data_IF_308254816437
#
_entry.id   IF_308254816437
#
_cell.length_a   1.000
_cell.length_b   1.000
_cell.length_c   1.000
_cell.angle_alpha   90.00
_cell.angle_beta   90.00
_cell.angle_gamma   90.00
#
_symmetry.space_group_name_H-M   'P 1'
#
loop_
_entity.id
_entity.type
_entity.pdbx_description
1 polymer ?
#
# COMPACT_ATOMS: atom_id res chain seq x y z
N UNK A 1 8.70 -20.40 8.08
CA UNK A 1 9.55 -19.76 6.97
C UNK A 1 10.38 -18.76 8.97
N UNK A 2 10.14 -18.68 10.03
CA UNK A 2 10.59 -17.57 11.20
C UNK A 2 11.20 -16.34 10.42
N UNK A 3 9.93 -15.99 9.64
CA UNK A 3 9.26 -14.56 9.77
C UNK A 3 8.29 -13.52 10.76
N UNK A 4 8.81 -13.12 11.92
CA UNK A 4 7.90 -12.42 12.61
C UNK A 4 6.13 -12.21 12.17
N UNK A 5 4.90 -12.57 12.58
CA UNK A 5 4.22 -12.85 12.19
C UNK A 5 3.26 -11.87 13.12
N UNK A 6 1.76 -10.95 13.13
CA UNK A 6 1.30 -10.29 13.63
C UNK A 6 0.56 -11.21 15.19
N UNK A 7 0.93 -10.98 16.29
CA UNK A 7 0.81 -11.70 17.14
C UNK A 7 -1.22 -11.94 17.15
N UNK A 8 -1.88 -13.10 17.01
CA UNK A 8 -3.03 -13.31 16.99
C UNK A 8 -3.47 -14.73 17.45
N UNK A 9 -4.77 -15.39 16.43
CA UNK A 9 -5.40 -16.61 16.79
C UNK A 9 -4.44 -17.45 15.39
N UNK A 10 -4.51 -18.75 15.95
CA UNK A 10 -4.10 -19.83 15.17
C UNK A 10 -5.19 -20.04 14.42
N UNK A 11 -5.47 -19.12 13.08
CA UNK A 11 -6.75 -19.11 12.31
C UNK A 11 -7.83 -18.75 12.48
N UNK A 12 -8.65 -19.48 12.10
CA UNK A 12 -10.48 -18.99 12.00
C UNK A 12 -10.80 -19.21 13.54
N UNK A 13 -11.41 -18.11 14.44
CA UNK A 13 -12.01 -18.22 16.08
C UNK A 13 -13.01 -19.17 15.62
N UNK A 14 -13.69 -20.30 16.35
CA UNK A 14 -14.83 -20.81 16.44
C UNK A 14 -15.74 -20.65 16.99
N UNK A 15 -15.19 -20.12 18.79
CA UNK A 15 -15.78 -19.92 19.52
C UNK A 15 -15.41 -18.04 19.80
N UNK A 16 -17.03 -17.52 20.18
CA UNK A 16 -17.07 -16.53 20.18
C UNK A 16 -15.93 -16.29 21.56
N UNK A 17 -16.02 -16.75 22.93
CA UNK A 17 -15.52 -16.93 24.28
C UNK A 17 -14.47 -16.62 24.23
N UNK A 18 -13.99 -17.71 23.21
CA UNK A 18 -12.45 -18.28 23.25
C UNK A 18 -11.62 -16.68 22.82
N UNK A 19 -12.19 -15.91 22.18
CA UNK A 19 -12.17 -14.31 20.93
C UNK A 19 -11.58 -13.51 22.46
N UNK A 20 -11.88 -13.42 23.45
CA UNK A 20 -12.26 -12.44 25.02
C UNK A 20 -10.77 -12.97 25.42
N UNK A 21 -10.67 -14.13 25.62
CA UNK A 21 -9.61 -14.90 26.53
C UNK A 21 -7.99 -14.53 25.48
N UNK A 22 -7.97 -14.89 23.93
CA UNK A 22 -7.00 -14.51 23.62
C UNK A 22 -6.93 -12.81 23.06
N UNK A 23 -8.07 -12.30 23.19
CA UNK A 23 -7.78 -10.67 23.10
C UNK A 23 -7.17 -10.16 24.62
N UNK A 24 -7.32 -10.18 25.42
CA UNK A 24 -6.40 -10.06 26.69
C UNK A 24 -5.53 -10.29 26.96
N UNK A 25 -4.92 -11.80 26.22
CA UNK A 25 -3.74 -11.98 26.38
C UNK A 25 -2.98 -11.63 25.44
N UNK A 26 -3.20 -11.02 24.15
CA UNK A 26 -2.78 -10.00 22.90
C UNK A 26 -2.26 -8.84 23.20
N UNK A 27 -3.46 -8.51 24.25
CA UNK A 27 -3.67 -7.12 24.00
C UNK A 27 -4.24 -5.90 23.36
N UNK A 28 -5.18 -5.27 24.20
CA UNK A 28 -6.16 -4.38 23.40
C UNK A 28 -5.10 -3.16 22.87
N UNK A 29 -5.33 -2.41 21.69
CA UNK A 29 -6.50 -2.94 20.74
C UNK A 29 -6.14 -3.89 20.29
N UNK A 30 -6.98 -4.72 19.10
CA UNK A 30 -6.86 -5.94 18.26
C UNK A 30 -7.64 -5.57 17.14
N UNK A 31 -7.83 -6.37 16.39
CA UNK A 31 -7.94 -6.18 14.80
C UNK A 31 -8.47 -7.47 14.43
N UNK A 32 -10.13 -7.43 14.40
CA UNK A 32 -10.69 -8.69 13.90
C UNK A 32 -10.85 -8.45 12.32
N UNK A 33 -10.19 -9.08 11.82
CA UNK A 33 -10.49 -9.49 9.73
C UNK A 33 -11.04 -10.56 10.07
N UNK A 34 -11.83 -10.68 8.67
CA UNK A 34 -12.43 -11.84 7.85
C UNK A 34 -11.32 -12.92 7.19
N UNK A 35 -11.82 -14.10 7.29
CA UNK A 35 -10.77 -14.80 6.70
C UNK A 35 -10.44 -14.85 5.06
N UNK A 36 -11.65 -14.77 4.64
CA UNK A 36 -11.68 -14.57 3.24
C UNK A 36 -11.81 -13.27 2.65
N UNK A 37 -11.41 -12.06 3.71
CA UNK A 37 -11.74 -10.61 2.92
C UNK A 37 -10.11 -10.09 2.28
N UNK A 38 -10.27 -8.82 1.54
CA UNK A 38 -9.54 -8.43 0.65
C UNK A 38 -10.00 -7.08 0.55
N UNK A 39 -9.15 -6.45 0.24
CA UNK A 39 -9.05 -5.29 -0.31
C UNK A 39 -9.59 -3.98 0.99
N UNK A 40 -9.56 -4.17 2.55
CA UNK A 40 -9.77 -3.56 3.43
C UNK A 40 -11.27 -3.57 4.12
N UNK A 41 -11.67 -4.24 3.41
CA UNK A 41 -13.23 -4.50 4.09
C UNK A 41 -13.44 -5.77 5.23
N UNK A 42 -14.25 -6.12 6.05
CA UNK A 42 -14.43 -6.94 6.90
C UNK A 42 -13.02 -6.96 7.86
N UNK A 43 -12.64 -5.76 8.07
CA UNK A 43 -12.08 -5.30 9.11
C UNK A 43 -12.32 -4.24 10.21
N UNK A 44 -12.04 -4.67 11.64
CA UNK A 44 -12.41 -3.55 12.83
C UNK A 44 -11.58 -3.44 14.00
N UNK A 45 -11.68 -2.83 14.44
CA UNK A 45 -10.67 -2.48 15.70
C UNK A 45 -11.02 -2.12 17.04
N UNK A 46 -11.44 -3.25 18.08
CA UNK A 46 -11.75 -3.15 18.79
C UNK A 46 -10.55 -2.63 20.28
N UNK A 47 -11.09 -1.83 21.13
CA UNK A 47 -10.09 -0.92 21.92
C UNK A 47 -10.26 -2.04 23.58
N UNK A 48 -10.97 -2.15 23.28
CA UNK A 48 -11.62 -3.23 25.02
C UNK A 48 -12.65 -4.69 24.44
N UNK A 49 -13.21 -4.91 25.56
CA UNK A 49 -14.17 -6.05 25.70
C UNK A 49 -15.48 -6.04 24.93
N UNK A 50 -15.98 -4.93 25.22
CA UNK A 50 -17.63 -4.17 25.09
C UNK A 50 -17.17 -4.03 23.56
N UNK A 51 -16.15 -3.01 22.77
CA UNK A 51 -16.18 -2.88 21.51
C UNK A 51 -15.81 -4.13 20.95
N UNK A 52 -14.96 -5.40 21.32
CA UNK A 52 -15.04 -6.43 20.93
C UNK A 52 -15.97 -7.21 20.67
N UNK A 53 -16.80 -7.57 21.43
CA UNK A 53 -18.28 -8.59 20.93
C UNK A 53 -19.52 -7.55 20.14
N UNK A 54 -19.15 -6.96 20.12
CA UNK A 54 -19.66 -5.64 18.86
C UNK A 54 -19.39 -6.37 17.50
N UNK A 55 -17.77 -5.67 17.48
CA UNK A 55 -16.92 -5.95 16.16
C UNK A 55 -17.40 -7.30 15.82
N UNK A 56 -17.00 -8.65 16.47
CA UNK A 56 -17.49 -9.89 15.97
C UNK A 56 -18.75 -10.08 15.01
N UNK A 57 -19.29 -9.65 15.90
CA UNK A 57 -20.99 -9.65 15.47
C UNK A 57 -21.18 -8.91 14.28
N UNK A 58 -20.89 -8.38 14.17
CA UNK A 58 -20.85 -6.83 12.59
C UNK A 58 -20.06 -7.74 11.59
N UNK A 59 -18.31 -8.21 12.08
CA UNK A 59 -17.85 -8.23 10.94
C UNK A 59 -18.29 -9.84 10.68
N UNK A 60 -18.62 -10.77 11.22
CA UNK A 60 -19.58 -12.16 10.96
C UNK A 60 -20.70 -11.98 10.05
N UNK A 61 -21.43 -11.08 10.10
CA UNK A 61 -22.53 -10.84 9.37
C UNK A 61 -21.99 -10.30 7.80
N UNK A 62 -20.98 -8.80 8.37
CA UNK A 62 -20.00 -8.36 6.43
C UNK A 62 -19.48 -9.29 5.82
N UNK A 63 -18.90 -10.09 6.35
CA UNK A 63 -18.42 -11.57 6.14
C UNK A 63 -18.92 -12.16 5.16
N UNK A 64 -19.92 -12.79 5.69
CA UNK A 64 -21.03 -13.73 5.27
C UNK A 64 -21.72 -13.12 4.00
N UNK A 65 -21.80 -11.78 4.23
CA UNK A 65 -22.80 -11.36 3.32
C UNK A 65 -22.08 -11.21 2.19
N UNK A 66 -20.27 -10.92 2.68
CA UNK A 66 -19.93 -10.11 1.08
C UNK A 66 -19.00 -11.54 0.25
N UNK A 67 -18.35 -11.88 1.38
CA UNK A 67 -17.22 -13.62 0.62
C UNK A 67 -18.48 -14.44 0.91
N UNK A 68 -19.52 -15.07 1.74
CA UNK A 68 -20.33 -16.33 1.84
C UNK A 68 -19.22 -17.49 2.85
N UNK A 69 -18.52 -16.74 3.59
CA UNK A 69 -18.27 -17.23 4.52
C UNK A 69 -17.31 -15.73 5.84
N UNK A 70 -18.04 -16.78 6.62
CA UNK A 70 -18.20 -15.86 8.39
C UNK A 70 -17.09 -16.22 9.05
N UNK A 71 -16.03 -17.01 8.47
CA UNK A 71 -14.72 -16.91 9.51
C UNK A 71 -13.86 -15.55 9.81
N UNK A 72 -13.75 -15.67 10.84
CA UNK A 72 -13.07 -14.46 12.02
C UNK A 72 -11.52 -14.73 12.15
N UNK A 73 -10.51 -13.84 11.77
CA UNK A 73 -9.53 -14.07 12.81
C UNK A 73 -9.29 -12.98 13.65
N UNK A 74 -8.54 -13.14 14.42
CA UNK A 74 -8.12 -11.69 15.71
C UNK A 74 -6.46 -11.55 15.14
N UNK A 75 -5.99 -10.56 15.34
CA UNK A 75 -4.66 -10.39 15.64
C UNK A 75 -4.75 -8.57 16.07
N UNK A 76 -3.23 -8.72 16.37
CA UNK A 76 -2.73 -7.20 17.85
C UNK A 76 -3.12 -6.23 16.51
N UNK A 77 -3.78 -5.41 16.90
CA UNK A 77 -3.75 -3.78 16.47
C UNK A 77 -2.08 -3.10 16.82
N UNK A 78 -1.37 -2.71 15.58
CA UNK A 78 -0.54 -2.27 15.71
C UNK A 78 -0.68 -0.94 15.68
N UNK A 79 -0.94 0.17 16.23
CA UNK A 79 -1.56 1.54 16.65
C UNK A 79 0.18 2.59 16.04
N UNK A 80 -0.28 3.56 14.74
CA UNK A 80 1.25 4.03 14.22
C UNK A 80 1.80 3.51 13.54
N UNK A 81 1.43 2.17 12.90
CA UNK A 81 2.14 1.60 12.12
C UNK A 81 2.66 2.08 11.05
N UNK A 82 3.67 1.81 10.12
CA UNK A 82 3.80 1.77 8.69
C UNK A 82 3.59 1.25 8.13
N UNK A 83 2.92 0.98 6.72
CA UNK A 83 2.99 -0.20 5.69
C UNK A 83 4.06 -0.25 5.39
N UNK A 84 5.59 -1.40 5.19
CA UNK A 84 6.41 -1.63 4.75
C UNK A 84 6.01 -2.38 3.89
N UNK A 85 6.65 -2.44 2.37
CA UNK A 85 6.36 -3.36 1.60
C UNK A 85 7.95 -3.67 0.74
N UNK A 86 8.46 -5.17 0.82
CA UNK A 86 9.57 -5.63 -0.07
C UNK A 86 9.26 -6.25 -1.36
N UNK A 87 9.72 -5.28 -2.63
CA UNK A 87 9.47 -6.40 -3.91
C UNK A 87 10.09 -7.49 -4.06
N UNK A 88 10.04 -8.14 -4.47
CA UNK A 88 10.43 -10.02 -4.46
C UNK A 88 10.31 -10.44 -6.51
N UNK A 89 11.47 -10.62 -6.96
CA UNK A 89 11.74 -11.20 -7.95
C UNK A 89 12.47 -13.31 -7.47
N UNK A 90 11.59 -13.80 -8.36
CA UNK A 90 12.03 -14.94 -8.12
C UNK A 90 12.09 -15.56 -9.91
N UNK A 91 12.78 -16.41 -10.21
CA UNK A 91 13.09 -17.69 -11.08
C UNK A 91 12.55 -18.79 -11.19
N UNK A 92 12.72 -19.71 -12.18
CA UNK A 92 12.40 -20.66 -12.19
C UNK A 92 13.76 -21.74 -11.45
N UNK A 93 14.83 -20.95 -11.93
CA UNK A 93 16.10 -22.07 -11.04
C UNK A 93 15.97 -21.89 -9.49
N UNK A 94 15.29 -21.11 -9.34
CA UNK A 94 14.93 -20.92 -7.75
C UNK A 94 15.71 -19.84 -6.99
N UNK A 95 16.53 -19.07 -7.74
CA UNK A 95 16.61 -17.77 -8.17
C UNK A 95 15.83 -16.68 -7.26
N UNK A 96 15.82 -16.34 -6.12
CA UNK A 96 15.12 -14.66 -5.01
C UNK A 96 15.72 -13.62 -4.99
N UNK A 97 15.91 -12.54 -5.36
CA UNK A 97 15.90 -11.39 -4.73
C UNK A 97 15.04 -10.72 -4.09
N UNK A 98 15.58 -9.34 -3.86
CA UNK A 98 14.27 -8.19 -3.60
C UNK A 98 15.04 -6.92 -4.49
N UNK A 99 13.84 -5.94 -4.67
CA UNK A 99 14.73 -4.98 -5.52
C UNK A 99 14.51 -3.84 -4.41
N UNK A 100 14.05 -3.71 -3.23
CA UNK A 100 13.93 -2.87 -2.44
C UNK A 100 12.79 -2.85 -1.60
N UNK A 101 12.71 -2.32 -0.74
CA UNK A 101 10.96 -1.39 -0.29
C UNK A 101 10.00 -0.44 -1.03
N UNK A 102 9.52 -0.37 -0.55
CA UNK A 102 8.31 0.79 -0.81
C UNK A 102 7.84 1.33 1.06
N UNK A 103 7.34 2.39 0.95
CA UNK A 103 6.54 3.13 2.43
C UNK A 103 5.02 3.66 1.59
N UNK A 104 4.22 3.06 2.25
CA UNK A 104 2.88 2.35 1.52
C UNK A 104 1.95 3.34 2.84
N UNK A 105 2.23 3.55 4.02
CA UNK A 105 1.60 4.16 5.09
C UNK A 105 0.26 4.85 5.09
N UNK A 106 0.64 6.15 3.61
CA UNK A 106 -0.87 7.26 3.25
C UNK A 106 -1.65 6.40 2.48
N UNK A 107 -2.82 6.24 3.50
CA UNK A 107 -3.49 5.03 2.95
C UNK A 107 -5.25 6.22 3.19
N UNK A 108 -5.97 6.07 2.57
CA UNK A 108 -7.93 6.52 2.35
C UNK A 108 -8.26 5.10 2.91
N UNK A 109 -8.83 5.20 4.13
CA UNK A 109 -9.68 3.74 4.35
C UNK A 109 -9.15 2.69 3.57
N UNK A 110 -7.67 2.06 4.37
CA UNK A 110 -7.17 1.12 3.59
C UNK A 110 -6.49 1.05 2.03
N UNK A 111 -6.61 2.00 1.51
CA UNK A 111 -6.68 1.92 -0.26
C UNK A 111 -5.35 3.03 0.20
N UNK A 112 -4.41 2.64 -0.36
CA UNK A 112 -3.11 3.63 -0.83
C UNK A 112 -3.07 4.57 -1.98
N UNK A 113 -2.48 5.76 -1.13
CA UNK A 113 -2.49 6.51 -1.71
C UNK A 113 -1.73 7.45 -2.43
N UNK A 114 -0.64 7.63 -1.81
CA UNK A 114 0.77 8.07 -1.65
C UNK A 114 1.85 6.42 -1.62
N UNK A 115 3.05 6.50 -2.35
CA UNK A 115 3.56 5.36 -1.89
C UNK A 115 4.89 6.05 -2.35
N UNK A 116 6.38 5.73 -1.60
CA UNK A 116 8.03 6.49 -1.84
C UNK A 116 8.96 5.01 -1.68
N UNK A 117 9.67 4.91 -2.24
CA UNK A 117 10.98 4.54 -2.19
C UNK A 117 12.27 5.34 -2.16
N UNK A 118 13.31 5.28 -1.77
CA UNK A 118 13.36 4.18 -0.82
C UNK A 118 12.55 4.51 0.66
N UNK A 119 12.08 4.20 1.49
CA UNK A 119 11.26 4.20 2.81
C UNK A 119 12.12 5.28 4.03
N UNK A 120 11.60 6.81 4.21
CA UNK A 120 12.14 7.52 5.46
C UNK A 120 12.38 7.03 6.44
N UNK A 121 11.20 5.72 6.84
CA UNK A 121 11.18 5.09 8.30
C UNK A 121 12.55 4.00 8.93
N UNK A 122 13.02 3.52 7.75
CA UNK A 122 14.13 2.67 7.37
C UNK A 122 15.37 3.11 7.69
N UNK A 123 16.19 2.60 8.86
CA UNK A 123 17.49 2.24 9.18
C UNK A 123 17.91 1.90 7.86
N UNK A 124 19.43 1.69 7.54
CA UNK A 124 19.94 0.49 7.28
C UNK A 124 19.80 -0.51 7.88
N UNK A 125 19.88 -0.88 9.15
CA UNK A 125 20.11 -2.54 9.85
C UNK A 125 18.65 -2.71 9.71
N UNK A 126 17.48 -2.00 9.97
CA UNK A 126 16.36 -2.32 10.17
C UNK A 126 15.68 -2.92 8.60
N UNK A 127 16.26 -2.07 7.63
CA UNK A 127 15.72 -2.66 5.78
C UNK A 127 16.86 -3.72 5.69
N UNK A 128 17.77 -4.02 6.10
CA UNK A 128 18.65 -5.60 5.83
C UNK A 128 17.97 -6.61 6.43
N UNK A 129 17.26 -6.28 7.65
CA UNK A 129 16.59 -7.27 8.76
C UNK A 129 15.17 -7.75 7.88
N UNK A 130 14.72 -6.42 7.76
CA UNK A 130 13.03 -6.67 6.85
C UNK A 130 13.37 -7.10 5.42
N UNK A 131 14.37 -6.84 4.57
CA UNK A 131 14.62 -7.71 3.66
C UNK A 131 14.82 -9.38 3.68
N UNK A 132 15.62 -9.70 4.71
CA UNK A 132 16.10 -10.67 4.91
C UNK A 132 15.17 -12.08 5.48
N UNK A 133 13.53 -11.11 6.10
CA UNK A 133 12.54 -11.73 6.20
C UNK A 133 12.13 -12.24 5.24
N UNK A 134 11.42 -10.64 3.94
CA UNK A 134 10.54 -11.00 3.28
C UNK A 134 11.21 -12.29 1.72
N UNK A 135 12.71 -12.37 1.62
CA UNK A 135 13.50 -13.11 1.23
C UNK A 135 13.29 -14.60 1.26
N UNK A 136 13.65 -15.02 3.40
CA UNK A 136 13.70 -15.54 3.80
C UNK A 136 11.50 -16.31 3.50
N UNK A 137 10.55 -15.86 3.68
CA UNK A 137 9.47 -15.99 3.34
C UNK A 137 9.10 -16.13 2.02
N UNK A 138 9.36 -15.80 1.10
CA UNK A 138 9.44 -15.86 -0.35
C UNK A 138 10.09 -17.16 -0.89
N UNK A 139 11.31 -17.56 -0.27
CA UNK A 139 12.16 -18.72 -0.44
C UNK A 139 11.44 -19.96 -0.21
N UNK A 140 10.72 -19.48 1.01
CA UNK A 140 9.91 -20.86 2.08
C UNK A 140 8.62 -21.15 0.83
N UNK A 141 8.05 -20.91 0.34
CA UNK A 141 7.11 -21.31 -0.68
C UNK A 141 7.65 -21.54 -2.01
N UNK A 142 8.78 -21.29 -2.39
CA UNK A 142 9.30 -21.27 -3.60
C UNK A 142 8.66 -20.86 -4.72
N UNK A 143 9.15 -19.53 -4.55
CA UNK A 143 8.05 -18.40 -5.25
C UNK A 143 8.96 -17.84 -6.46
N UNK A 144 7.91 -17.88 -7.41
CA UNK A 144 8.56 -17.89 -8.75
C UNK A 144 7.49 -16.41 -9.17
N UNK A 145 7.92 -15.57 -10.04
CA UNK A 145 7.47 -14.09 -11.31
C UNK A 145 7.79 -12.98 -9.87
N UNK A 146 7.28 -12.54 -10.11
CA UNK A 146 7.14 -10.67 -9.09
C UNK A 146 6.16 -10.70 -8.19
N UNK A 147 6.47 -10.68 -6.96
CA UNK A 147 5.45 -10.72 -5.92
C UNK A 147 5.95 -9.35 -4.46
N UNK A 148 4.92 -9.35 -3.71
CA UNK A 148 5.80 -8.29 -2.43
C UNK A 148 5.39 -9.05 -1.35
N UNK A 149 6.12 -9.03 -0.35
CA UNK A 149 5.94 -9.42 1.03
C UNK A 149 5.34 -7.63 1.27
N UNK A 150 4.48 -7.69 2.45
CA UNK A 150 3.88 -6.75 3.18
C UNK A 150 3.93 -6.70 4.58
N UNK A 151 4.50 -5.90 5.36
CA UNK A 151 4.80 -5.69 6.55
C UNK A 151 4.01 -4.31 7.49
N UNK A 152 3.86 -4.68 8.46
CA UNK A 152 3.65 -3.55 9.55
C UNK A 152 4.80 -3.11 10.66
N UNK A 153 5.38 -1.86 10.26
CA UNK A 153 6.44 -1.51 11.49
C UNK A 153 5.96 -0.62 11.92
N UNK A 154 6.18 -1.08 13.37
CA UNK A 154 5.54 -0.57 15.01
C UNK A 154 6.66 1.02 15.33
N UNK A 155 6.22 1.43 16.01
CA UNK A 155 7.12 2.96 16.49
C UNK A 155 8.49 2.19 16.92
N UNK A 156 8.19 0.99 17.69
CA UNK A 156 9.34 0.41 19.05
C UNK A 156 10.14 -0.11 17.95
N UNK A 157 10.07 -0.15 16.23
CA UNK A 157 10.90 -0.93 15.70
C UNK A 157 10.90 -2.25 15.53
N UNK A 158 9.76 -2.58 15.84
CA UNK A 158 9.00 -4.46 15.96
C UNK A 158 8.16 -4.25 13.96
N UNK A 159 8.46 -5.52 13.88
CA UNK A 159 7.71 -5.48 12.16
C UNK A 159 7.16 -6.79 12.07
N UNK A 160 6.18 -6.96 11.08
CA UNK A 160 5.27 -7.84 11.32
C UNK A 160 5.27 -8.36 9.93
N UNK A 161 5.28 -9.50 9.60
CA UNK A 161 4.46 -9.61 7.97
C UNK A 161 3.05 -9.85 7.92
N UNK A 162 2.48 -9.38 7.16
CA UNK A 162 0.58 -9.22 7.27
C UNK A 162 0.11 -9.96 5.90
N UNK A 163 1.14 -9.93 4.73
CA UNK A 163 0.73 -10.44 3.27
C UNK A 163 1.71 -10.66 2.37
N UNK A 164 1.12 -11.40 1.98
CA UNK A 164 1.87 -11.90 0.44
C UNK A 164 1.36 -11.58 -0.91
N UNK A 165 1.64 -10.68 -1.70
CA UNK A 165 0.92 -10.40 -2.84
C UNK A 165 1.65 -10.98 -3.65
N UNK A 166 0.97 -12.12 -4.42
CA UNK A 166 1.38 -13.31 -5.14
C UNK A 166 1.08 -12.53 -6.79
N UNK A 167 1.34 -11.18 -7.06
CA UNK A 167 1.15 -10.72 -7.86
C UNK A 167 1.68 -9.07 -8.42
N UNK A 168 2.04 -8.28 -9.62
CA UNK A 168 1.81 -7.29 -9.40
C UNK A 168 1.60 -6.54 -8.49
N UNK A 169 2.31 -4.87 -8.01
CA UNK A 169 1.58 -4.26 -7.54
C UNK A 169 0.67 -2.67 -8.48
N UNK A 170 0.43 -2.06 -7.76
CA UNK A 170 -0.10 -0.79 -8.35
C UNK A 170 0.59 -0.03 -8.75
N UNK A 171 1.75 0.39 -7.80
CA UNK A 171 2.90 1.17 -7.06
C UNK A 171 4.34 0.60 -7.24
N UNK A 172 4.14 -0.54 -8.06
CA UNK A 172 6.00 -0.92 -9.15
C UNK A 172 6.46 -0.34 -9.25
N UNK A 173 6.11 1.47 -10.43
CA UNK A 173 6.51 1.78 -10.61
C UNK A 173 7.75 2.91 -10.04
N UNK A 174 7.54 2.74 -9.17
CA UNK A 174 8.64 3.40 -7.94
C UNK A 174 9.71 3.08 -7.77
N UNK A 175 9.59 1.36 -8.07
CA UNK A 175 10.73 0.74 -7.51
C UNK A 175 11.35 0.54 -8.49
N UNK A 176 10.61 0.46 -10.08
CA UNK A 176 11.56 0.92 -11.25
C UNK A 176 12.10 1.78 -12.11
N UNK A 177 11.74 3.20 -11.15
CA UNK A 177 12.36 4.28 -11.67
C UNK A 177 13.44 4.87 -10.78
N UNK A 178 13.56 4.18 -9.43
CA UNK A 178 14.95 3.94 -8.59
C UNK A 178 16.14 2.88 -9.15
N UNK A 179 15.67 1.55 -10.04
CA UNK A 179 16.44 0.36 -9.74
C UNK A 179 16.38 0.56 -11.87
N UNK A 180 15.98 0.80 -12.49
CA UNK A 180 16.03 0.17 -13.89
C UNK A 180 15.80 -1.11 -13.92
N UNK A 181 15.11 -1.63 -13.48
CA UNK A 181 14.59 -3.03 -13.70
C UNK A 181 12.61 -2.90 -14.21
N UNK A 182 12.46 -3.20 -15.62
CA UNK A 182 10.85 -3.04 -15.81
C UNK A 182 10.37 -4.55 -15.27
N UNK A 183 9.73 -4.59 -14.12
CA UNK A 183 9.17 -5.58 -13.94
C UNK A 183 8.44 -6.39 -14.34
N UNK A 184 7.67 -5.87 -15.31
CA UNK A 184 6.09 -6.48 -15.91
C UNK A 184 7.52 -7.19 -16.99
N UNK A 185 7.91 -6.88 -17.98
CA UNK A 185 8.54 -7.21 -18.74
C UNK A 185 9.82 -8.53 -18.22
N UNK A 186 10.39 -8.48 -16.61
CA UNK A 186 10.71 -9.23 -16.03
C UNK A 186 9.83 -10.53 -15.62
N UNK A 187 8.35 -10.26 -15.55
CA UNK A 187 7.77 -11.06 -15.20
C UNK A 187 7.38 -12.09 -16.25
N UNK A 188 6.97 -11.51 -17.58
CA UNK A 188 6.43 -12.59 -19.16
C UNK A 188 8.13 -13.06 -19.50
N UNK A 189 9.22 -12.38 -19.03
CA UNK A 189 10.67 -13.01 -19.38
C UNK A 189 10.42 -14.56 -18.45
N UNK A 190 10.57 -13.96 -17.30
CA UNK A 190 10.37 -15.78 -16.35
C UNK A 190 9.54 -15.95 -16.63
N UNK A 191 8.18 -15.81 -16.61
CA UNK A 191 7.31 -16.85 -17.27
C UNK A 191 7.63 -17.63 -18.46
N UNK A 192 8.27 -17.12 -19.61
CA UNK A 192 9.05 -17.78 -20.47
C UNK A 192 9.94 -18.88 -20.08
N UNK A 193 10.36 -19.21 -19.11
CA UNK A 193 11.34 -19.85 -18.77
C UNK A 193 12.68 -19.29 -18.40
N UNK A 194 13.00 -18.01 -19.00
CA UNK A 194 14.42 -17.69 -19.08
C UNK A 194 14.54 -17.04 -17.46
N UNK A 195 15.96 -16.80 -17.11
CA UNK A 195 16.33 -16.62 -15.93
C UNK A 195 16.25 -14.79 -15.95
N UNK A 196 16.21 -14.32 -14.57
CA UNK A 196 15.83 -12.90 -14.64
C UNK A 196 17.18 -11.99 -14.83
N UNK A 197 17.01 -11.04 -15.67
CA UNK A 197 17.87 -10.28 -16.81
C UNK A 197 18.63 -9.69 -16.17
N UNK A 198 18.34 -9.29 -14.67
CA UNK A 198 18.93 -7.99 -13.59
C UNK A 198 19.17 -9.38 -11.86
N UNK A 199 20.39 -9.39 -11.55
CA UNK A 199 20.68 -10.01 -10.40
C UNK A 199 21.21 -8.92 -9.32
N UNK A 200 21.86 -8.22 -9.46
CA UNK A 200 22.39 -7.25 -8.74
C UNK A 200 22.30 -5.68 -8.56
N UNK A 201 21.38 -5.11 -7.92
CA UNK A 201 20.60 -3.51 -8.47
C UNK A 201 21.53 -3.04 -6.94
N UNK A 202 21.76 -1.44 -7.01
CA UNK A 202 21.22 -0.87 -6.02
C UNK A 202 20.41 0.32 -5.98
N UNK A 203 19.47 0.47 -5.84
CA UNK A 203 18.40 1.47 -5.92
C UNK A 203 18.75 2.74 -5.45
N UNK A 204 18.65 3.79 -6.78
CA UNK A 204 19.70 4.62 -6.72
C UNK A 204 17.98 6.12 -6.61
N UNK A 205 18.65 7.11 -6.36
CA UNK A 205 17.77 8.44 -5.83
C UNK A 205 16.40 7.97 -5.30
N UNK A 206 15.44 8.57 -5.26
CA UNK A 206 13.89 8.64 -4.54
C UNK A 206 12.86 8.86 -5.71
N UNK A 207 12.08 7.42 -5.19
CA UNK A 207 10.86 7.91 -6.11
C UNK A 207 9.89 8.02 -5.52
N UNK A 208 8.60 9.04 -5.77
CA UNK A 208 7.34 8.95 -5.15
C UNK A 208 6.07 8.81 -6.40
N UNK A 209 4.84 7.93 -6.11
CA UNK A 209 3.75 7.90 -6.72
C UNK A 209 2.81 8.63 -6.33
N UNK A 210 1.69 8.59 -6.56
CA UNK A 210 0.61 9.64 -6.16
C UNK A 210 -0.62 8.94 -7.42
N UNK A 211 -1.54 8.26 -6.60
CA UNK A 211 -2.81 7.86 -7.56
C UNK A 211 -3.75 8.84 -7.06
N UNK A 212 -4.30 8.86 -8.72
CA UNK A 212 -5.11 10.01 -8.75
C UNK A 212 -6.70 9.39 -9.54
N UNK A 213 -7.12 9.31 -8.08
CA UNK A 213 -8.76 8.44 -7.99
C UNK A 213 -9.59 10.12 -8.49
N UNK A 214 -10.81 9.30 -9.25
CA UNK A 214 -12.16 9.93 -9.57
C UNK A 214 -12.89 10.16 -8.53
N UNK A 215 -12.73 11.07 -7.06
CA UNK A 215 -12.88 11.49 -5.52
C UNK A 215 -12.81 12.72 -5.46
N UNK A 216 -13.79 13.14 -4.72
CA UNK A 216 -13.85 14.36 -4.12
C UNK A 216 -13.53 14.49 -2.65
N UNK A 217 -12.51 14.73 -2.43
CA UNK A 217 -11.48 15.06 -0.97
C UNK A 217 -12.50 15.53 -0.01
N UNK A 218 -13.10 17.29 -0.80
CA UNK A 218 -13.80 18.22 -0.02
C UNK A 218 -15.39 17.26 0.51
N UNK A 219 -15.73 16.61 -0.37
CA UNK A 219 -17.14 15.57 0.12
C UNK A 219 -16.44 13.88 0.61
N UNK A 220 -15.80 14.19 1.33
CA UNK A 220 -15.76 12.70 1.82
C UNK A 220 -15.14 11.61 0.96
N UNK A 221 -14.60 12.06 0.19
CA UNK A 221 -13.89 11.06 -1.14
C UNK A 221 -14.95 10.29 -1.78
N UNK A 222 -16.03 11.21 -2.28
CA UNK A 222 -17.41 10.81 -2.82
C UNK A 222 -16.77 10.21 -4.33
N UNK A 223 -17.43 9.56 -4.91
CA UNK A 223 -16.89 9.36 -6.52
C UNK A 223 -17.23 10.16 -6.94
N UNK A 224 -16.76 10.30 -8.47
CA UNK A 224 -17.10 11.38 -9.20
C UNK A 224 -16.83 10.91 -10.28
N UNK A 225 -17.64 10.32 -10.70
CA UNK A 225 -17.98 9.56 -12.04
C UNK A 225 -18.84 10.97 -12.94
N UNK A 226 -18.25 10.91 -14.32
CA UNK A 226 -18.55 11.69 -15.82
C UNK A 226 -17.60 11.85 -16.89
N UNK A 227 -18.00 12.59 -18.12
CA UNK A 227 -17.12 12.70 -19.16
C UNK A 227 -16.37 14.01 -18.48
N UNK A 228 -14.96 13.58 -18.80
CA UNK A 228 -13.83 14.01 -18.79
C UNK A 228 -13.56 15.44 -20.32
N UNK A 229 -14.27 16.02 -20.01
CA UNK A 229 -14.07 16.87 -21.27
C UNK A 229 -12.96 17.42 -22.36
N UNK A 230 -11.89 17.81 -21.33
CA UNK A 230 -11.09 17.80 -21.36
C UNK A 230 -9.76 17.38 -20.45
N UNK A 231 -8.33 16.81 -20.19
CA UNK A 231 -7.39 16.64 -19.41
C UNK A 231 -6.15 16.78 -20.09
N UNK A 232 -5.23 17.29 -19.48
CA UNK A 232 -4.11 17.50 -18.89
C UNK A 232 -2.86 16.48 -18.36
N UNK A 233 -2.02 15.87 -18.90
CA UNK A 233 -1.10 14.75 -18.07
C UNK A 233 0.09 15.50 -17.76
N UNK A 234 0.81 15.83 -17.19
CA UNK A 234 1.93 16.56 -16.83
C UNK A 234 3.17 15.94 -17.58
N UNK A 235 4.33 16.43 -17.48
CA UNK A 235 5.60 15.76 -18.26
C UNK A 235 6.82 16.33 -17.72
N UNK A 236 7.91 15.84 -17.98
CA UNK A 236 9.18 16.45 -17.90
C UNK A 236 10.25 15.93 -17.55
N UNK A 237 11.36 16.30 -17.24
CA UNK A 237 12.44 15.04 -16.49
C UNK A 237 12.23 14.96 -14.88
N UNK A 238 12.27 13.36 -15.11
CA UNK A 238 12.33 12.63 -13.21
C UNK A 238 10.34 11.97 -13.63
N UNK A 239 9.60 12.52 -15.08
CA UNK A 239 7.93 12.52 -14.30
C UNK A 239 7.53 11.64 -15.19
N UNK A 240 7.09 10.28 -14.88
CA UNK A 240 6.33 9.22 -15.09
C UNK A 240 4.73 9.21 -15.38
N UNK A 241 3.88 8.79 -16.05
CA UNK A 241 2.60 9.38 -16.00
C UNK A 241 2.21 7.72 -16.70
N UNK A 242 1.73 6.71 -15.83
CA UNK A 242 0.72 5.66 -16.13
C UNK A 242 -0.74 6.14 -16.01
N UNK A 243 -1.68 5.98 -16.91
CA UNK A 243 -2.80 6.52 -17.45
C UNK A 243 -3.11 6.09 -18.42
N UNK A 244 -5.20 6.03 -18.33
CA UNK A 244 -5.92 5.52 -19.38
C UNK A 244 -6.19 6.56 -19.90
N UNK A 245 -6.41 8.10 -19.37
CA UNK A 245 -7.30 9.01 -19.18
C UNK A 245 -7.19 9.59 -20.61
N UNK A 246 -8.40 9.88 -21.30
CA UNK A 246 -8.18 11.24 -22.79
C UNK A 246 -9.25 11.35 -22.29
N UNK A 247 -9.18 13.08 -23.72
CA UNK A 247 -10.15 13.86 -23.62
C UNK A 247 -11.50 13.19 -23.87
N UNK A 248 -12.40 13.10 -23.64
CA UNK A 248 -13.88 12.38 -23.64
C UNK A 248 -13.55 11.52 -22.90
N UNK A 249 -13.08 10.75 -22.23
CA UNK A 249 -13.34 9.51 -21.30
C UNK A 249 -14.46 9.95 -20.59
N UNK A 250 -15.29 8.72 -20.67
CA UNK A 250 -16.35 8.51 -19.66
C UNK A 250 -15.91 8.18 -18.24
N UNK A 251 -16.24 8.42 -16.97
CA UNK A 251 -15.04 8.23 -15.64
C UNK A 251 -16.70 6.99 -15.43
N UNK A 252 -16.71 5.79 -15.41
CA UNK A 252 -17.87 4.60 -14.82
C UNK A 252 -17.87 4.98 -13.12
N UNK A 253 -19.31 4.36 -12.98
CA UNK A 253 -19.42 4.48 -11.68
C UNK A 253 -19.11 3.13 -10.90
N UNK A 254 -19.15 2.30 -12.00
CA UNK A 254 -18.88 0.16 -11.23
C UNK A 254 -17.53 0.14 -11.44
N UNK A 255 -16.62 0.45 -11.71
CA UNK A 255 -15.03 0.13 -11.82
C UNK A 255 -13.97 1.36 -10.53
N UNK A 256 -12.97 0.56 -10.11
CA UNK A 256 -12.43 1.83 -9.47
C UNK A 256 -11.98 3.16 -10.53
N UNK A 257 -11.79 4.25 -8.79
CA UNK A 257 -12.11 5.30 -9.41
C UNK A 257 -10.26 5.77 -9.94
N UNK A 258 -9.83 5.27 -9.98
CA UNK A 258 -7.62 5.61 -10.21
C UNK A 258 -8.42 5.87 -11.86
N UNK A 259 -7.32 6.98 -11.90
CA UNK A 259 -7.48 7.63 -13.19
C UNK A 259 -6.04 7.33 -13.67
N UNK A 260 -5.11 7.60 -13.44
CA UNK A 260 -3.86 8.00 -12.89
C UNK A 260 -2.95 7.43 -11.91
N UNK A 261 -1.68 7.13 -12.40
CA UNK A 261 -0.57 6.78 -11.22
C UNK A 261 0.66 8.41 -12.21
N UNK A 262 0.63 9.26 -11.01
CA UNK A 262 1.89 9.85 -11.96
C UNK A 262 2.59 9.65 -10.48
N UNK A 263 4.14 9.43 -11.24
CA UNK A 263 5.49 9.02 -10.63
C UNK A 263 6.14 9.90 -10.94
N UNK A 264 6.99 10.53 -9.70
CA UNK A 264 8.27 11.33 -9.57
C UNK A 264 9.26 11.32 -9.22
N UNK A 265 10.78 10.86 -9.64
CA UNK A 265 12.06 10.31 -9.39
C UNK A 265 13.03 11.54 -9.30
N UNK A 266 13.68 11.96 -8.49
CA UNK A 266 14.48 12.22 -8.08
C UNK A 266 16.08 11.72 -7.59
N UNK A 267 16.97 12.90 -7.27
CA UNK A 267 18.42 12.30 -6.88
C UNK A 267 18.33 12.04 -5.57
N UNK A 268 17.43 12.88 -4.72
CA UNK A 268 17.04 12.64 -3.44
C UNK A 268 15.59 12.98 -3.64
N UNK A 269 15.36 12.49 -2.16
CA UNK A 269 13.48 12.89 -1.95
C UNK A 269 12.93 14.10 -1.85
N UNK A 270 14.10 14.95 -1.70
CA UNK A 270 13.20 16.57 -1.55
C UNK A 270 12.94 16.89 -2.86
N UNK A 271 14.12 16.44 -4.10
CA UNK A 271 13.76 16.91 -5.68
C UNK A 271 12.29 16.08 -5.85
N UNK A 272 12.47 14.65 -5.25
CA UNK A 272 11.07 13.97 -6.23
C UNK A 272 9.87 14.34 -5.29
N UNK A 273 9.78 15.26 -4.26
CA UNK A 273 8.91 15.08 -3.63
C UNK A 273 8.57 16.96 -4.84
N UNK A 274 9.19 17.90 -4.80
CA UNK A 274 9.24 19.35 -5.33
C UNK A 274 8.66 18.47 -6.95
N UNK A 275 9.13 17.92 -7.73
CA UNK A 275 8.91 17.07 -8.80
C UNK A 275 7.43 17.13 -8.29
N UNK A 276 7.29 15.95 -8.20
CA UNK A 276 5.82 15.48 -7.81
C UNK A 276 4.61 16.26 -7.45
N UNK A 277 5.07 17.32 -6.55
CA UNK A 277 4.46 18.66 -6.05
C UNK A 277 3.90 19.21 -7.90
N UNK A 278 4.95 19.76 -7.98
CA UNK A 278 4.65 20.21 -9.32
C UNK A 278 3.87 19.73 -10.37
N UNK A 279 4.32 18.60 -10.67
CA UNK A 279 3.36 17.76 -11.85
C UNK A 279 2.09 17.78 -11.20
N UNK A 280 1.20 17.03 -9.92
CA UNK A 280 0.12 17.15 -9.39
C UNK A 280 -0.51 18.56 -9.64
N UNK A 281 -0.36 20.02 -9.65
CA UNK A 281 -0.47 20.94 -9.46
C UNK A 281 -0.64 21.25 -11.48
N UNK A 282 0.14 20.65 -11.97
CA UNK A 282 0.04 20.95 -13.61
C UNK A 282 -1.38 20.04 -13.86
N UNK A 283 -1.56 18.77 -13.45
CA UNK A 283 -2.43 18.11 -13.71
C UNK A 283 -4.01 18.72 -13.76
N UNK A 284 -4.61 18.19 -15.06
CA UNK A 284 -6.12 18.54 -14.64
C UNK A 284 -6.74 17.59 -15.72
N UNK A 285 -8.18 17.81 -14.92
CA UNK A 285 -9.26 16.66 -15.71
C UNK A 285 -10.70 17.27 -15.88
N UNK A 286 -11.19 18.00 -16.69
CA UNK A 286 -12.00 19.12 -16.39
C UNK A 286 -13.57 17.91 -15.86
N UNK A 287 -14.54 18.73 -15.82
CA UNK A 287 -16.07 18.06 -15.68
C UNK A 287 -15.72 16.91 -14.29
N UNK A 288 -14.43 17.09 -13.11
CA UNK A 288 -14.63 15.46 -12.42
C UNK A 288 -14.04 16.25 -11.60
N UNK A 289 -14.11 15.59 -10.12
CA UNK A 289 -13.02 15.82 -8.92
C UNK A 289 -12.45 14.71 -9.01
N UNK A 290 -10.76 15.37 -8.45
CA UNK A 290 -9.59 14.51 -8.21
C UNK A 290 -8.89 14.89 -7.28
N UNK A 291 -8.23 13.49 -6.24
CA UNK A 291 -7.53 13.82 -5.66
C UNK A 291 -6.26 14.42 -5.73
N UNK A 292 -5.41 14.92 -6.97
CA UNK A 292 -4.57 15.31 -7.56
C UNK A 292 -4.18 16.62 -6.86
N UNK A 293 -4.82 17.34 -6.24
CA UNK A 293 -4.46 18.58 -5.40
C UNK A 293 -4.14 18.40 -3.92
N UNK A 294 -5.51 17.67 -3.25
CA UNK A 294 -5.18 16.42 -2.03
C UNK A 294 -3.28 16.20 -2.03
N UNK A 295 -2.78 15.47 -2.72
CA UNK A 295 -1.85 14.56 -2.99
C UNK A 295 -0.77 15.78 -3.09
N UNK A 296 -0.77 16.95 -4.12
CA UNK A 296 0.29 18.09 -3.59
C UNK A 296 0.28 18.83 -2.64
N UNK A 297 -0.84 18.96 -1.67
CA UNK A 297 -0.88 19.76 -0.50
C UNK A 297 0.29 18.87 0.29
N UNK A 298 -0.28 17.11 0.73
CA UNK A 298 0.44 16.26 1.52
C UNK A 298 1.84 16.45 1.54
N UNK A 299 2.05 15.95 0.23
CA UNK A 299 3.72 16.13 -0.37
C UNK A 299 4.49 17.13 0.49
N UNK A 300 4.20 18.16 -0.36
CA UNK A 300 4.09 19.50 0.51
C UNK A 300 4.63 20.19 1.35
N UNK A 301 4.00 19.39 2.27
CA UNK A 301 3.57 19.64 3.98
C UNK A 301 4.93 19.28 4.43
N UNK A 302 4.93 19.67 5.53
CA UNK A 302 6.16 19.46 7.01
C UNK A 302 6.43 18.63 7.37
N UNK A 303 5.40 17.55 7.61
CA UNK A 303 5.30 16.12 8.22
C UNK A 303 5.71 15.36 7.03
N UNK A 304 5.26 15.72 5.73
CA UNK A 304 5.75 14.52 4.95
C UNK A 304 7.25 15.13 4.21
N UNK A 305 7.74 16.03 4.31
CA UNK A 305 9.08 16.71 4.49
C UNK A 305 10.27 16.08 5.14
N UNK A 306 9.53 16.01 6.48
CA UNK A 306 10.54 15.30 7.47
C UNK A 306 10.37 13.54 7.42
N UNK A 307 9.56 13.29 6.98
CA UNK A 307 9.36 11.81 6.75
C UNK A 307 8.77 11.02 8.20
N UNK A 308 7.66 12.13 8.58
CA UNK A 308 6.93 11.92 9.70
C UNK A 308 5.38 11.46 9.19
N UNK A 309 5.47 10.15 8.67
CA UNK A 309 4.64 9.76 7.53
C UNK A 309 3.47 8.62 8.68
N UNK A 310 2.33 8.57 8.47
CA UNK A 310 1.32 7.62 8.82
C UNK A 310 -0.51 8.02 8.18
N UNK A 311 -1.11 6.69 8.42
CA UNK A 311 -2.36 7.36 8.20
C UNK A 311 -2.91 8.04 8.36
N UNK A 312 -2.73 8.75 9.63
CA UNK A 312 -3.40 9.82 9.65
C UNK A 312 -3.00 11.02 9.30
N UNK A 313 -1.81 11.20 8.70
CA UNK A 313 -1.22 12.12 7.54
C UNK A 313 -2.41 13.08 6.62
N UNK A 314 -2.85 12.39 6.51
CA UNK A 314 -4.48 13.00 5.55
C UNK A 314 -5.85 13.64 6.42
N UNK A 315 -5.86 13.37 7.02
CA UNK A 315 -6.87 13.49 8.40
C UNK A 315 -6.66 15.48 8.02
N UNK A 316 -5.21 15.63 8.03
CA UNK A 316 -4.72 16.73 8.39
C UNK A 316 -5.56 18.08 6.90
N UNK A 317 -5.70 17.69 5.86
CA UNK A 317 -5.67 18.03 5.07
C UNK A 317 -7.27 17.73 4.17
N UNK A 318 -7.59 17.20 4.68
CA UNK A 318 -9.56 16.97 4.55
C UNK A 318 -10.51 16.90 5.58
N UNK A 319 -10.19 17.06 6.92
CA UNK A 319 -10.97 17.83 7.94
C UNK A 319 -10.38 19.34 8.18
N UNK A 320 -11.23 20.31 7.67
CA UNK A 320 -10.91 21.85 7.81
C UNK A 320 -10.88 21.89 9.12
N UNK A 321 -10.10 22.75 9.66
CA UNK A 321 -9.09 23.54 10.82
C UNK A 321 -10.68 23.07 12.64
N UNK A 322 -9.89 22.11 12.81
CA UNK A 322 -10.42 22.07 14.44
C UNK A 322 -10.18 23.70 15.21
#
# INVERSE_FOLDING_TARGET
>A
AGVPVVPGSDGVIEDPDEVLALARETGFPVLIKAAAGGGGKGMRIAHNDVALKSAISMAAIEAETAFGDGGLYLEKFVEGARHIEFQILGDSSGKIITLGERECSIQRRHQKLIEETPSPGLSSSLRSRMAKAAIRGAKAIGYTNAGTAEFLLAPDGQFYFIEFNARIQVEHPITEEVTGVDLVKEQIRIASGEPMSKMNMRPSGHAIEARIYAEDPENGFSASPGIVPRCHLPGGPGIRVDSHLFAGYEVPRFYDSLLAKIIARGKDRDEAIDRLSAALLEFAADGIKTTARLCARIVSGDRFRRGDIGPDIIDQYVNGSM
#
